data_IF_431696009556
#
_entry.id   IF_431696009556
#
_cell.length_a   1.000
_cell.length_b   1.000
_cell.length_c   1.000
_cell.angle_alpha   90.00
_cell.angle_beta   90.00
_cell.angle_gamma   90.00
#
_symmetry.space_group_name_H-M   'P 1'
#
loop_
_entity.id
_entity.type
_entity.pdbx_description
1 polymer ?
#
# COMPACT_ATOMS: atom_id res chain seq x y z
N UNK A 1 17.85 10.19 13.43
CA UNK A 1 16.98 9.18 14.20
C UNK A 1 15.39 9.56 14.07
N UNK A 2 15.84 11.01 14.72
CA UNK A 2 14.18 11.80 14.69
C UNK A 2 13.36 11.99 13.25
N UNK A 3 13.81 12.02 12.38
CA UNK A 3 12.97 12.34 10.70
C UNK A 3 12.84 10.78 10.73
N UNK A 4 13.46 9.71 11.19
CA UNK A 4 12.49 8.49 10.89
C UNK A 4 11.23 7.80 11.03
N UNK A 5 11.89 8.29 13.11
CA UNK A 5 10.35 8.53 13.61
C UNK A 5 8.85 9.03 13.22
N UNK A 6 9.64 10.61 12.23
CA UNK A 6 8.39 11.40 11.78
C UNK A 6 8.44 10.69 10.79
N UNK A 7 8.82 9.86 9.52
CA UNK A 7 8.17 9.14 8.58
C UNK A 7 7.38 8.13 9.09
N UNK A 8 7.79 7.56 9.86
CA UNK A 8 6.85 6.22 10.43
C UNK A 8 5.48 6.83 11.01
N UNK A 9 5.51 7.65 11.79
CA UNK A 9 4.17 8.14 12.60
C UNK A 9 3.42 9.01 10.93
N UNK A 10 3.98 9.28 10.44
CA UNK A 10 3.29 9.97 8.72
C UNK A 10 2.32 9.15 7.98
N UNK A 11 3.66 8.24 7.95
CA UNK A 11 2.81 7.03 7.24
C UNK A 11 1.51 5.99 8.06
N UNK A 12 1.42 5.80 8.95
CA UNK A 12 0.67 5.30 9.92
C UNK A 12 -0.77 6.28 9.75
N UNK A 13 -0.70 7.25 9.89
CA UNK A 13 -1.73 8.56 10.06
C UNK A 13 -2.34 8.54 8.88
N UNK A 14 -1.82 8.00 7.46
CA UNK A 14 -2.29 8.70 5.89
C UNK A 14 -2.45 6.54 5.90
N UNK A 15 -1.98 5.97 6.17
CA UNK A 15 -2.56 4.50 6.21
C UNK A 15 -4.16 4.45 7.21
N UNK A 16 -3.67 5.02 8.22
CA UNK A 16 -4.96 5.23 9.35
C UNK A 16 -6.31 5.85 8.59
N UNK A 17 -5.87 6.77 8.11
CA UNK A 17 -7.21 7.67 7.48
C UNK A 17 -7.80 6.59 6.75
N UNK A 18 -9.24 6.56 6.82
CA UNK A 18 -10.27 6.10 5.80
C UNK A 18 -10.46 6.87 4.59
N UNK A 19 -9.34 7.56 4.15
CA UNK A 19 -9.42 9.07 2.80
C UNK A 19 -9.18 7.61 1.97
N UNK A 20 -8.25 6.72 1.97
CA UNK A 20 -8.76 5.94 0.63
C UNK A 20 -9.94 5.64 -0.12
N UNK A 21 -10.78 6.00 -0.97
CA UNK A 21 -12.27 6.00 -1.30
C UNK A 21 -12.28 4.76 -1.60
N UNK A 22 -12.91 3.79 -0.49
CA UNK A 22 -13.72 2.87 -0.83
C UNK A 22 -14.97 3.00 -1.57
N UNK A 23 -14.59 3.17 -2.82
CA UNK A 23 -15.62 2.82 -4.13
C UNK A 23 -16.59 1.65 -3.40
N UNK A 24 -18.02 2.13 -3.14
CA UNK A 24 -18.51 1.61 -2.96
C UNK A 24 -18.81 0.96 -4.27
N UNK A 25 -18.09 0.47 -5.44
CA UNK A 25 -18.40 0.62 -6.89
C UNK A 25 -17.06 -0.93 -7.00
N UNK A 26 -16.37 -1.53 -5.66
CA UNK A 26 -15.76 -2.51 -6.31
C UNK A 26 -15.99 -3.74 -6.85
N UNK A 27 -17.40 -3.79 -7.40
CA UNK A 27 -17.85 -4.75 -7.95
C UNK A 27 -16.29 -5.94 -9.00
N UNK A 28 -16.53 -7.20 -8.59
CA UNK A 28 -15.76 -8.28 -8.87
C UNK A 28 -14.80 -7.18 -10.04
N UNK A 29 -13.32 -7.12 -9.90
CA UNK A 29 -12.49 -6.69 -11.18
C UNK A 29 -12.38 -5.37 -11.68
N UNK A 30 -10.97 -4.56 -11.68
CA UNK A 30 -9.31 -5.23 -11.60
C UNK A 30 -8.83 -4.30 -10.58
N UNK A 31 -9.06 -3.56 -9.78
CA UNK A 31 -8.31 -2.41 -9.51
C UNK A 31 -7.31 -3.48 -8.05
N UNK A 32 -8.48 -4.34 -7.58
CA UNK A 32 -7.44 -5.30 -6.29
C UNK A 32 -6.72 -6.03 -6.64
N UNK A 33 -6.77 -6.80 -8.02
CA UNK A 33 -6.01 -7.38 -8.48
C UNK A 33 -4.84 -6.79 -8.54
N UNK A 34 -4.66 -5.41 -9.26
CA UNK A 34 -3.53 -4.64 -9.77
C UNK A 34 -2.75 -4.14 -8.19
N UNK A 35 -3.48 -4.43 -7.40
CA UNK A 35 -2.47 -3.88 -5.75
C UNK A 35 -2.26 -5.01 -5.32
N UNK A 36 -2.64 -5.91 -5.30
CA UNK A 36 -1.86 -7.21 -5.52
C UNK A 36 -0.91 -7.47 -5.95
N UNK A 37 -1.04 -7.24 -7.35
CA UNK A 37 0.17 -7.35 -8.11
C UNK A 37 1.13 -6.59 -8.05
N UNK A 38 0.97 -5.43 -7.74
CA UNK A 38 2.01 -4.52 -6.97
C UNK A 38 2.42 -4.80 -5.87
N UNK A 39 2.02 -5.53 -4.68
CA UNK A 39 2.49 -5.73 -3.66
C UNK A 39 3.18 -7.33 -3.50
N UNK A 40 3.08 -8.16 -4.66
CA UNK A 40 3.78 -9.66 -5.45
C UNK A 40 5.25 -9.12 -5.55
N UNK A 41 5.27 -7.97 -6.40
CA UNK A 41 6.33 -7.41 -7.50
C UNK A 41 7.21 -6.93 -6.29
N UNK A 42 6.98 -5.93 -5.33
CA UNK A 42 7.48 -5.50 -4.50
C UNK A 42 8.22 -6.67 -3.62
N UNK A 43 7.73 -7.54 -2.64
CA UNK A 43 8.05 -8.52 -2.47
C UNK A 43 9.18 -8.79 -2.78
N UNK A 44 9.14 -9.49 -4.61
CA UNK A 44 10.06 -10.52 -4.93
C UNK A 44 10.98 -9.50 -5.41
N UNK A 45 11.13 -7.86 -5.61
CA UNK A 45 11.78 -6.95 -5.94
C UNK A 45 12.71 -6.98 -4.47
N UNK A 46 12.47 -6.92 -3.28
CA UNK A 46 13.03 -6.95 -1.99
C UNK A 46 13.77 -8.04 -1.82
N UNK A 47 13.44 -9.40 -2.15
CA UNK A 47 13.93 -10.45 -1.81
C UNK A 47 15.12 -10.80 -2.96
N UNK A 48 15.23 -9.62 -3.98
CA UNK A 48 15.90 -10.01 -5.30
C UNK A 48 15.78 -11.25 -5.82
N UNK A 49 14.87 -11.65 -6.39
CA UNK A 49 14.39 -13.02 -7.02
C UNK A 49 14.08 -12.10 -8.65
N UNK A 50 13.72 -10.87 -8.62
CA UNK A 50 14.10 -9.90 -9.67
C UNK A 50 14.89 -9.40 -9.96
#
# INVERSE_FOLDING_TARGET
MGTILIVILVLILVGALPTWPHSKNWGYYPSGGVGLILLILLILLLMGRI
#
